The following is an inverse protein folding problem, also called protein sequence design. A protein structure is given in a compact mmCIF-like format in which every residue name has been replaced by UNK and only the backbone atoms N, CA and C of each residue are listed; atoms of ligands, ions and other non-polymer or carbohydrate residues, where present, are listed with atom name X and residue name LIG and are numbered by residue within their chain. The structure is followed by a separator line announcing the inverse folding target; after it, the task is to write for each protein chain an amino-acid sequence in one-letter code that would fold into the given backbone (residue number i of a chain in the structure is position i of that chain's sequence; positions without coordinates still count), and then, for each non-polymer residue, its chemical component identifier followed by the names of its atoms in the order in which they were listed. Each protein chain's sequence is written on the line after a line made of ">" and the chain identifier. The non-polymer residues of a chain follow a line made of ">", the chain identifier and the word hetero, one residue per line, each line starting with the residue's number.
data_IF_108010074156
#
_entry.id   IF_108010074156
#
_cell.length_a   1.000
_cell.length_b   1.000
_cell.length_c   1.000
_cell.angle_alpha   90.00
_cell.angle_beta   90.00
_cell.angle_gamma   90.00
#
_symmetry.space_group_name_H-M   'P 1'
#
loop_
_entity.id
_entity.type
_entity.pdbx_description
1 polymer ?
#
# COMPACT_ATOMS: atom_id res chain seq x y z
N UNK A 1 -33.56 12.19 -22.91
CA UNK A 1 -33.32 11.17 -22.34
C UNK A 1 -31.76 11.34 -21.88
N UNK A 2 -31.08 12.27 -20.81
CA UNK A 2 -30.09 12.04 -20.29
C UNK A 2 -29.30 11.09 -19.41
N UNK A 3 -28.91 9.91 -20.13
CA UNK A 3 -27.97 9.19 -19.15
C UNK A 3 -26.99 9.96 -18.49
N UNK A 4 -27.06 10.01 -17.45
CA UNK A 4 -25.99 10.72 -16.35
C UNK A 4 -24.91 9.63 -15.79
N UNK A 5 -24.37 9.16 -16.35
CA UNK A 5 -23.37 8.22 -15.61
C UNK A 5 -22.47 8.59 -14.17
N UNK A 6 -22.42 9.55 -13.86
CA UNK A 6 -21.92 9.78 -12.49
C UNK A 6 -23.03 9.76 -11.22
N UNK A 7 -24.63 10.01 -11.51
CA UNK A 7 -25.45 9.57 -10.86
C UNK A 7 -25.84 8.09 -10.86
N UNK A 8 -25.31 7.27 -11.62
CA UNK A 8 -25.26 5.58 -11.58
C UNK A 8 -23.85 5.04 -10.76
N UNK A 9 -23.20 5.98 -10.78
CA UNK A 9 -21.65 5.72 -10.09
C UNK A 9 -22.06 5.87 -8.84
N UNK A 10 -22.76 6.85 -8.46
CA UNK A 10 -23.32 7.52 -6.65
C UNK A 10 -24.28 6.50 -6.62
N UNK A 11 -25.38 6.39 -7.10
CA UNK A 11 -26.06 5.29 -6.58
C UNK A 11 -25.93 3.93 -6.50
N UNK A 12 -24.35 3.54 -7.67
CA UNK A 12 -24.09 2.41 -7.33
C UNK A 12 -23.32 2.04 -5.75
N UNK A 13 -22.71 3.57 -5.57
CA UNK A 13 -21.29 3.51 -4.17
C UNK A 13 -22.47 3.52 -3.38
N UNK A 14 -23.64 4.23 -3.08
CA UNK A 14 -24.53 4.40 -2.23
C UNK A 14 -25.02 2.90 -2.04
N UNK A 15 -25.31 2.35 -2.74
CA UNK A 15 -26.25 0.86 -2.56
C UNK A 15 -25.08 0.14 -2.07
N UNK A 16 -23.85 0.06 -2.81
CA UNK A 16 -22.71 -0.91 -2.29
C UNK A 16 -22.38 -0.75 -0.95
N UNK A 17 -22.63 0.36 -0.40
CA UNK A 17 -22.18 0.63 1.26
C UNK A 17 -23.28 0.09 1.76
N UNK A 18 -24.30 0.40 1.93
CA UNK A 18 -25.25 -0.19 2.46
C UNK A 18 -25.44 -1.35 2.51
N UNK A 19 -25.57 -2.14 1.17
CA UNK A 19 -25.41 -3.57 1.15
C UNK A 19 -23.58 -4.02 1.98
N UNK A 20 -22.55 -3.67 1.63
CA UNK A 20 -21.60 -3.85 2.57
C UNK A 20 -21.59 -3.77 4.39
N UNK A 21 -22.66 -2.97 4.72
CA UNK A 21 -22.65 -2.82 5.85
C UNK A 21 -23.23 -4.48 6.54
N UNK A 22 -23.71 -5.09 5.50
CA UNK A 22 -24.23 -6.56 6.04
C UNK A 22 -23.00 -7.91 6.09
N UNK A 23 -21.47 -7.21 5.48
CA UNK A 23 -20.79 -8.45 5.52
C UNK A 23 -19.80 -8.44 6.38
N UNK A 24 -19.60 -9.40 7.22
CA UNK A 24 -19.05 -9.01 7.72
C UNK A 24 -17.22 -10.09 7.57
N UNK A 25 -16.04 -9.90 7.95
CA UNK A 25 -14.95 -10.27 8.36
C UNK A 25 -15.20 -11.76 7.72
N UNK A 26 -15.58 -12.01 9.36
CA UNK A 26 -15.94 -13.53 9.76
C UNK A 26 -17.00 -13.91 8.17
N UNK A 27 -17.82 -13.30 8.01
CA UNK A 27 -18.64 -14.18 6.92
C UNK A 27 -17.97 -14.53 5.93
N UNK A 28 -16.69 -13.70 5.25
CA UNK A 28 -16.10 -13.85 4.26
C UNK A 28 -14.75 -14.68 4.37
N UNK A 29 -14.22 -15.01 5.85
CA UNK A 29 -13.20 -16.35 5.95
C UNK A 29 -14.07 -17.39 5.67
N UNK A 30 -15.35 -17.70 5.83
CA UNK A 30 -16.38 -18.71 5.51
C UNK A 30 -16.90 -18.83 3.95
N UNK A 31 -16.08 -18.23 3.08
CA UNK A 31 -16.50 -17.73 1.69
C UNK A 31 -16.14 -19.30 1.24
N UNK A 32 -16.92 -19.62 0.07
CA UNK A 32 -17.03 -20.73 -0.82
C UNK A 32 -17.08 -20.29 -2.17
N UNK A 33 -15.26 -20.36 -2.39
CA UNK A 33 -15.29 -19.64 -4.39
C UNK A 33 -15.89 -20.58 -5.13
N UNK A 34 -16.65 -20.28 -5.50
CA UNK A 34 -17.29 -21.05 -6.82
C UNK A 34 -16.71 -21.00 -8.02
N UNK A 35 -16.21 -19.96 -9.06
CA UNK A 35 -15.19 -20.00 -10.14
C UNK A 35 -14.89 -18.45 -10.12
N UNK A 36 -13.94 -18.34 -11.67
CA UNK A 36 -13.86 -17.19 -12.14
C UNK A 36 -15.03 -17.19 -12.74
N UNK A 37 -15.07 -15.77 -12.85
CA UNK A 37 -16.18 -15.01 -14.30
C UNK A 37 -15.49 -13.51 -14.97
N UNK A 38 -15.93 -13.79 -16.10
CA UNK A 38 -15.36 -12.84 -17.15
C UNK A 38 -13.83 -12.90 -16.90
N UNK A 39 -12.94 -13.39 -16.31
CA UNK A 39 -12.00 -13.38 -15.94
C UNK A 39 -11.32 -12.00 -15.15
N UNK A 40 -12.60 -11.67 -14.64
CA UNK A 40 -12.28 -10.03 -13.92
C UNK A 40 -12.54 -10.32 -12.28
N UNK A 41 -13.69 -11.51 -12.22
CA UNK A 41 -14.37 -11.35 -10.82
C UNK A 41 -14.30 -13.44 -9.90
N UNK A 42 -14.49 -13.24 -8.95
CA UNK A 42 -14.34 -14.26 -8.21
C UNK A 42 -15.32 -14.42 -7.63
N UNK A 43 -16.18 -15.35 -8.27
CA UNK A 43 -17.70 -15.45 -7.44
C UNK A 43 -17.48 -16.68 -6.29
N UNK A 44 -18.07 -15.95 -5.55
CA UNK A 44 -18.28 -16.74 -4.17
C UNK A 44 -19.54 -16.76 -2.78
N UNK A 45 -19.77 -17.75 -2.31
CA UNK A 45 -21.28 -17.60 -1.56
C UNK A 45 -20.28 -17.50 0.04
N UNK A 46 -21.28 -16.57 0.76
CA UNK A 46 -20.82 -16.46 1.94
C UNK A 46 -21.92 -16.88 3.06
N UNK A 47 -21.99 -17.48 4.34
CA UNK A 47 -23.49 -17.68 5.11
C UNK A 47 -23.86 -16.34 5.27
N UNK A 48 -25.28 -16.56 4.98
CA UNK A 48 -26.42 -15.06 5.62
C UNK A 48 -26.49 -15.00 7.10
N UNK A 49 -25.40 -14.55 7.93
CA UNK A 49 -25.67 -13.72 9.17
C UNK A 49 -26.70 -12.86 9.77
N UNK A 50 -27.52 -12.76 8.29
CA UNK A 50 -28.83 -12.46 8.60
C UNK A 50 -30.80 -12.54 8.73
N UNK A 51 -30.23 -13.99 8.42
CA UNK A 51 -31.40 -15.03 8.61
C UNK A 51 -31.21 -15.98 9.49
N UNK A 52 -32.50 -15.81 10.16
CA UNK A 52 -32.89 -16.93 11.02
C UNK A 52 -33.16 -18.71 10.51
N UNK A 53 -33.26 -18.70 8.99
CA UNK A 53 -32.99 -19.85 8.48
C UNK A 53 -31.49 -20.67 8.61
N UNK A 54 -31.14 -21.58 8.79
CA UNK A 54 -30.21 -22.21 8.44
C UNK A 54 -30.18 -22.43 7.00
N UNK A 55 -29.75 -21.99 6.51
CA UNK A 55 -29.21 -22.34 4.64
C UNK A 55 -28.81 -21.08 3.76
N UNK A 56 -29.43 -19.59 4.08
CA UNK A 56 -29.43 -18.64 3.37
C UNK A 56 -27.73 -18.75 3.28
N UNK A 57 -27.77 -17.89 1.90
CA UNK A 57 -26.55 -17.65 1.45
C UNK A 57 -26.37 -16.29 0.28
N UNK A 58 -25.46 -16.02 0.73
CA UNK A 58 -24.93 -14.40 -0.33
C UNK A 58 -24.42 -14.84 -0.73
N UNK A 59 -24.22 -14.19 -1.99
CA UNK A 59 -23.30 -14.42 -3.45
C UNK A 59 -23.20 -13.39 -3.57
N UNK A 60 -21.30 -13.03 -3.48
CA UNK A 60 -20.68 -12.35 -4.09
C UNK A 60 -19.75 -11.97 -4.85
N UNK A 61 -19.51 -11.35 -5.78
CA UNK A 61 -18.08 -11.15 -6.98
C UNK A 61 -16.91 -10.24 -5.92
N UNK A 62 -15.98 -10.80 -6.03
CA UNK A 62 -15.04 -9.88 -5.72
C UNK A 62 -14.42 -9.71 -6.90
N UNK A 63 -13.45 -8.74 -6.92
CA UNK A 63 -12.30 -7.99 -7.71
C UNK A 63 -11.42 -8.61 -8.03
N UNK A 64 -10.84 -9.72 -8.77
CA UNK A 64 -9.62 -10.24 -8.53
C UNK A 64 -8.77 -9.65 -8.25
N UNK A 65 -8.33 -8.20 -9.52
CA UNK A 65 -7.36 -7.25 -9.35
C UNK A 65 -7.42 -6.09 -7.89
N UNK A 66 -8.54 -5.87 -7.42
CA UNK A 66 -8.53 -5.33 -6.14
C UNK A 66 -7.91 -6.29 -4.96
N UNK A 67 -8.58 -7.40 -5.13
CA UNK A 67 -8.56 -8.34 -3.98
C UNK A 67 -6.32 -8.50 -3.26
N UNK A 68 -6.25 -8.68 -5.34
CA UNK A 68 -4.61 -9.13 -4.89
C UNK A 68 -3.94 -7.92 -4.41
N UNK A 69 -4.31 -6.49 -5.20
CA UNK A 69 -3.56 -6.05 -4.77
C UNK A 69 -3.28 -5.24 -3.30
N UNK A 70 -4.85 -5.13 -2.74
CA UNK A 70 -5.01 -4.78 -1.20
C UNK A 70 -4.38 -5.98 -0.52
N UNK A 71 -4.20 -7.42 -0.86
CA UNK A 71 -3.39 -7.97 -0.08
C UNK A 71 -1.94 -7.91 -0.23
N UNK A 72 -1.20 -8.07 -1.32
CA UNK A 72 0.28 -7.31 -1.91
C UNK A 72 0.17 -5.42 -0.62
N UNK A 73 -0.24 -5.01 -0.96
CA UNK A 73 -0.48 -3.59 -0.53
C UNK A 73 -0.02 -3.50 1.14
N UNK A 74 -0.80 -4.30 2.18
CA UNK A 74 -1.35 -4.75 3.36
C UNK A 74 0.49 -5.51 3.62
N UNK A 75 0.94 -6.30 2.90
CA UNK A 75 1.70 -7.59 3.15
C UNK A 75 3.20 -6.38 3.29
N UNK A 76 3.36 -5.07 2.09
CA UNK A 76 4.47 -4.41 1.84
C UNK A 76 4.09 -3.37 3.16
N UNK A 77 3.55 -2.94 3.75
CA UNK A 77 2.96 -1.92 4.44
C UNK A 77 3.41 -2.61 5.98
N UNK A 78 3.13 -4.38 6.19
CA UNK A 78 3.70 -4.52 7.08
C UNK A 78 5.01 -4.63 7.46
N UNK A 79 5.71 -5.15 5.81
CA UNK A 79 7.09 -5.04 5.77
C UNK A 79 7.65 -3.96 6.35
N UNK A 80 7.56 -2.39 5.61
CA UNK A 80 8.49 -1.52 5.62
C UNK A 80 7.61 -0.64 6.97
N UNK A 81 7.01 -0.92 7.47
CA UNK A 81 6.00 -0.49 8.92
C UNK A 81 7.55 -1.15 10.20
N UNK A 82 7.35 -2.20 9.83
CA UNK A 82 8.21 -3.27 10.56
C UNK A 82 9.36 -1.98 11.43
N UNK A 83 9.65 -2.61 12.55
CA UNK A 83 10.62 -2.01 13.19
C UNK A 83 11.91 -2.76 13.76
N UNK A 84 12.99 -2.53 13.26
CA UNK A 84 13.72 -1.89 12.62
C UNK A 84 13.32 -1.84 11.18
N UNK A 85 12.92 -0.90 10.36
CA UNK A 85 12.48 -1.27 8.84
C UNK A 85 13.42 -1.98 7.82
N UNK A 86 12.97 -3.03 7.31
CA UNK A 86 14.03 -3.70 6.88
C UNK A 86 14.72 -2.81 5.49
N UNK A 87 16.17 -2.92 5.56
CA UNK A 87 16.88 -2.13 4.81
C UNK A 87 18.10 -2.80 4.38
N UNK A 88 18.61 -2.07 3.09
CA UNK A 88 19.78 -3.15 2.79
C UNK A 88 20.57 -2.04 1.62
N UNK A 89 21.74 -2.15 1.39
CA UNK A 89 22.52 -1.58 0.83
C UNK A 89 22.17 -1.12 -0.89
N UNK A 90 22.51 0.09 -1.71
CA UNK A 90 21.84 -0.30 -2.86
C UNK A 90 22.91 -1.11 -3.79
N UNK A 91 24.18 -1.95 -3.06
CA UNK A 91 24.94 -2.31 -4.07
C UNK A 91 25.91 -1.63 -5.17
N UNK A 92 25.86 -0.13 -5.48
CA UNK A 92 26.39 0.75 -6.13
C UNK A 92 26.43 2.06 -5.52
N UNK A 93 27.37 2.88 -5.44
CA UNK A 93 27.08 3.97 -4.62
C UNK A 93 26.55 4.97 -5.28
N UNK A 94 25.19 5.29 -4.86
CA UNK A 94 24.32 6.93 -5.12
C UNK A 94 24.72 8.08 -4.46
N UNK A 95 25.87 8.65 -5.27
CA UNK A 95 26.14 10.17 -4.86
C UNK A 95 24.77 11.31 -5.65
N UNK A 96 24.95 12.30 -4.56
CA UNK A 96 24.35 12.96 -4.52
C UNK A 96 24.57 14.42 -4.11
N UNK A 97 24.47 15.31 -4.71
CA UNK A 97 25.32 16.84 -4.71
C UNK A 97 24.40 18.00 -3.73
N UNK A 98 24.73 18.71 -2.47
CA UNK A 98 23.63 18.95 -1.73
C UNK A 98 23.89 20.09 -1.76
N UNK A 99 23.21 21.63 -1.35
CA UNK A 99 23.41 22.74 -0.58
C UNK A 99 23.48 22.63 0.44
N UNK A 100 24.07 23.76 1.32
CA UNK A 100 24.17 23.74 2.83
C UNK A 100 23.12 23.63 3.31
N UNK A 101 22.01 24.28 3.10
CA UNK A 101 20.46 24.07 3.21
C UNK A 101 20.16 22.71 3.64
N UNK A 102 19.89 22.22 2.27
CA UNK A 102 19.45 20.35 2.18
C UNK A 102 20.60 19.79 3.09
N UNK A 103 21.50 19.99 3.32
CA UNK A 103 22.42 19.15 4.58
C UNK A 103 21.84 19.60 5.60
N UNK A 104 21.72 20.78 5.65
CA UNK A 104 21.35 21.11 7.25
C UNK A 104 19.91 20.73 7.93
N UNK A 105 18.86 20.41 6.79
CA UNK A 105 17.63 19.58 6.93
C UNK A 105 17.68 18.24 7.08
N UNK A 106 18.79 17.84 6.18
CA UNK A 106 19.03 16.20 6.50
C UNK A 106 19.36 15.42 7.91
N UNK A 107 20.48 16.49 8.10
CA UNK A 107 20.69 16.44 9.28
C UNK A 107 20.61 16.47 10.65
N UNK A 108 19.04 17.66 10.69
CA UNK A 108 18.17 18.03 11.32
C UNK A 108 17.72 17.19 11.61
N UNK A 109 17.03 16.41 10.77
CA UNK A 109 15.63 15.12 10.53
C UNK A 109 16.23 13.57 10.30
N UNK A 110 18.03 13.66 10.58
CA UNK A 110 18.31 11.94 10.63
C UNK A 110 17.49 10.81 11.25
N UNK A 111 16.86 11.30 12.49
CA UNK A 111 16.51 9.94 12.90
C UNK A 111 15.01 9.75 12.38
N UNK A 112 14.46 10.84 11.48
CA UNK A 112 13.43 10.39 10.77
C UNK A 112 13.19 9.72 9.37
N UNK A 113 14.39 9.70 9.31
CA UNK A 113 15.32 9.13 8.16
C UNK A 113 15.67 7.42 8.32
N UNK A 114 16.71 7.77 9.23
CA UNK A 114 16.92 6.87 9.98
C UNK A 114 15.84 4.88 10.33
N UNK A 115 15.16 5.53 11.09
CA UNK A 115 13.56 5.29 11.03
C UNK A 115 13.03 4.59 10.11
N UNK A 116 13.19 4.96 8.96
CA UNK A 116 12.52 4.63 7.55
C UNK A 116 13.41 3.57 6.46
N UNK A 117 14.42 3.33 7.42
CA UNK A 117 15.81 2.42 6.72
C UNK A 117 16.73 3.41 6.03
N UNK A 118 16.65 4.61 5.61
CA UNK A 118 17.54 5.61 5.23
C UNK A 118 18.51 6.30 5.81
N UNK A 119 19.99 5.58 5.35
CA UNK A 119 21.03 6.22 5.71
C UNK A 119 22.31 6.55 4.79
N UNK A 120 22.96 7.43 5.05
CA UNK A 120 23.68 8.10 4.24
C UNK A 120 24.90 8.73 5.04
N UNK A 121 26.02 9.10 4.18
CA UNK A 121 27.60 9.50 4.80
C UNK A 121 27.73 10.70 3.69
N UNK A 122 28.28 11.35 4.73
CA UNK A 122 28.97 12.99 3.77
C UNK A 122 30.59 11.76 2.99
N UNK A 123 30.29 11.98 1.90
CA UNK A 123 31.84 11.69 1.04
C UNK A 123 32.50 13.19 0.49
N UNK A 124 33.87 12.80 0.30
CA UNK A 124 34.71 14.07 -0.44
C UNK A 124 35.15 13.81 -1.44
N UNK A 125 34.34 14.79 -2.57
CA UNK A 125 34.89 14.71 -3.69
C UNK A 125 34.78 15.75 -4.43
N UNK A 126 36.77 15.83 -5.54
CA UNK A 126 37.15 16.72 -5.77
C UNK A 126 36.39 17.72 -6.66
N UNK A 127 36.64 19.34 -6.53
CA UNK A 127 35.25 19.54 -7.45
C UNK A 127 33.63 20.20 -7.24
N UNK A 128 34.20 19.53 -5.92
CA UNK A 128 32.45 20.01 -5.54
C UNK A 128 32.48 21.75 -5.00
N UNK A 129 31.81 22.74 -5.36
CA UNK A 129 31.72 23.79 -5.52
C UNK A 129 31.62 24.35 -3.80
N UNK A 130 31.83 25.62 -3.09
CA UNK A 130 31.89 25.99 -2.09
C UNK A 130 30.83 25.66 -1.48
N UNK A 131 30.27 25.52 0.18
CA UNK A 131 28.92 25.49 0.26
C UNK A 131 28.50 24.48 -0.10
N UNK A 132 28.75 23.60 -0.91
CA UNK A 132 28.34 22.20 -1.18
C UNK A 132 28.69 20.56 -0.49
N UNK A 133 27.53 19.85 -0.65
CA UNK A 133 28.80 18.54 0.01
C UNK A 133 28.13 17.20 -0.87
N UNK A 134 28.90 16.47 -0.98
CA UNK A 134 28.16 14.83 -1.51
C UNK A 134 27.81 14.08 -0.75
N UNK A 135 26.65 13.69 -0.39
CA UNK A 135 26.12 12.39 0.31
C UNK A 135 26.18 10.69 -0.63
N UNK A 136 26.74 10.08 -0.09
CA UNK A 136 26.14 8.35 -0.59
C UNK A 136 25.18 7.71 -0.02
N UNK A 137 24.76 7.46 -0.12
CA UNK A 137 23.06 6.68 0.73
C UNK A 137 23.88 5.39 0.69
N UNK A 138 23.86 5.34 1.93
CA UNK A 138 24.40 3.76 2.62
C UNK A 138 23.20 2.54 3.06
N UNK A 139 22.01 3.11 2.98
CA UNK A 139 21.17 2.24 3.13
C UNK A 139 19.61 2.59 2.69
N UNK A 140 18.77 1.72 2.08
CA UNK A 140 17.46 2.14 1.66
C UNK A 140 16.81 1.24 2.34
N UNK A 141 15.14 1.28 2.28
CA UNK A 141 14.47 0.43 2.62
C UNK A 141 14.29 -0.40 1.39
N UNK A 142 14.55 -2.25 1.83
CA UNK A 142 14.52 -3.49 0.87
C UNK A 142 13.53 -2.72 0.00
N UNK A 143 12.21 -2.65 -0.10
CA UNK A 143 11.19 -2.74 -0.94
C UNK A 143 11.34 -2.16 -1.93
N UNK A 144 12.18 -0.56 -1.80
CA UNK A 144 12.09 0.44 -2.67
C UNK A 144 13.24 0.70 -3.41
N UNK A 145 14.71 0.01 -2.87
CA UNK A 145 16.23 0.04 -3.04
C UNK A 145 16.41 -0.27 -4.60
N UNK A 146 15.63 -1.63 -5.12
CA UNK A 146 15.79 -1.59 -6.64
C UNK A 146 15.09 -0.95 -7.85
N UNK A 147 14.07 0.05 -7.16
CA UNK A 147 13.82 1.40 -7.72
C UNK A 147 14.52 2.27 -7.65
N UNK A 148 15.03 2.56 -6.80
CA UNK A 148 16.35 3.91 -6.24
C UNK A 148 17.71 3.70 -6.81
N UNK A 149 17.81 2.19 -7.34
CA UNK A 149 19.37 1.72 -8.19
C UNK A 149 19.12 1.88 -10.13
N UNK A 150 17.51 1.65 -10.35
CA UNK A 150 17.08 1.91 -11.94
C UNK A 150 16.93 3.44 -12.14
N UNK A 151 16.72 4.26 -10.72
CA UNK A 151 16.20 5.63 -11.22
C UNK A 151 16.75 6.42 -9.60
N UNK A 152 18.27 6.69 -9.95
CA UNK A 152 18.48 7.38 -9.02
C UNK A 152 17.85 9.03 -8.52
N UNK A 153 17.19 9.61 -9.00
CA UNK A 153 16.76 11.09 -9.09
C UNK A 153 15.63 10.53 -8.00
N UNK A 154 14.79 9.06 -8.35
CA UNK A 154 13.98 9.20 -7.23
C UNK A 154 14.07 9.16 -5.34
N UNK A 155 15.82 8.39 -5.33
CA UNK A 155 15.96 8.26 -4.00
C UNK A 155 16.20 9.89 -3.67
N UNK A 156 16.74 11.10 -4.04
CA UNK A 156 17.11 11.94 -4.02
C UNK A 156 16.05 13.00 -3.83
N UNK A 157 14.77 12.85 -4.56
CA UNK A 157 13.51 13.45 -4.62
C UNK A 157 12.75 12.58 -3.53
N UNK A 158 13.16 11.76 -2.98
CA UNK A 158 12.28 11.32 -1.85
C UNK A 158 12.98 11.85 -1.06
N UNK A 159 14.49 11.88 -0.01
CA UNK A 159 14.79 12.95 0.78
C UNK A 159 14.74 14.13 1.20
N UNK A 160 14.39 14.91 -0.41
CA UNK A 160 14.18 16.37 -0.25
C UNK A 160 12.92 16.32 0.36
N UNK A 161 11.51 15.55 -0.61
CA UNK A 161 10.05 15.99 -0.34
C UNK A 161 9.57 15.77 1.15
N UNK A 162 10.32 15.02 1.57
CA UNK A 162 10.16 14.41 3.21
C UNK A 162 10.90 15.33 3.90
N UNK A 163 12.41 15.32 4.08
CA UNK A 163 12.90 16.87 4.57
C UNK A 163 12.09 18.05 4.37
N UNK A 164 11.58 18.69 3.54
CA UNK A 164 10.76 19.99 3.47
C UNK A 164 9.48 19.42 4.33
N UNK A 165 8.42 18.39 4.11
CA UNK A 165 7.28 18.19 4.68
C UNK A 165 7.68 18.01 6.08
N UNK A 166 8.79 17.59 6.78
CA UNK A 166 9.02 17.56 8.23
C UNK A 166 9.32 19.24 8.44
N UNK A 167 10.11 20.00 7.78
CA UNK A 167 9.99 21.32 8.03
C UNK A 167 9.07 22.04 7.84
N UNK A 168 8.09 22.10 6.92
CA UNK A 168 6.78 22.62 6.74
C UNK A 168 5.87 22.51 8.07
N UNK A 169 5.76 21.65 8.36
CA UNK A 169 5.27 20.48 9.67
C UNK A 169 5.72 21.64 10.72
N UNK A 170 6.97 21.97 10.80
CA UNK A 170 7.24 22.11 11.89
C UNK A 170 8.02 20.66 12.98
N UNK A 171 8.02 19.84 11.94
CA UNK A 171 8.26 18.29 13.20
C UNK A 171 9.33 18.31 14.09
N UNK A 172 9.22 17.84 15.46
CA UNK A 172 10.69 17.56 15.83
C UNK A 172 11.64 16.63 15.11
N UNK A 173 12.32 17.09 15.72
CA UNK A 173 13.56 16.14 15.19
C UNK A 173 13.88 14.54 15.83
N UNK A 174 13.14 14.14 16.30
CA UNK A 174 12.70 12.77 16.54
C UNK A 174 11.42 12.14 16.16
N UNK A 175 11.61 11.07 15.92
CA UNK A 175 10.04 10.50 15.01
C UNK A 175 9.09 9.92 15.59
N UNK A 176 8.17 9.40 15.80
CA UNK A 176 6.70 9.01 16.94
C UNK A 176 7.54 7.65 16.77
N UNK A 177 7.34 7.09 17.93
CA UNK A 177 7.90 5.66 17.78
C UNK A 177 6.56 5.15 17.31
N UNK A 178 7.00 3.67 16.85
CA UNK A 178 6.04 2.60 16.18
C UNK A 178 6.62 1.82 16.59
N UNK A 179 6.84 1.13 17.93
CA UNK A 179 6.75 -0.11 18.59
C UNK A 179 5.46 -0.42 19.04
N UNK A 180 5.41 -1.61 18.97
CA UNK A 180 4.16 -2.14 19.15
C UNK A 180 2.81 -1.90 18.36
N UNK A 181 2.89 -0.40 17.67
CA UNK A 181 1.88 -0.19 16.33
C UNK A 181 1.62 -1.02 15.21
N UNK A 182 0.39 -1.11 14.82
CA UNK A 182 -0.04 -1.31 13.81
C UNK A 182 0.60 -0.89 12.24
N UNK A 183 0.46 -1.56 11.07
CA UNK A 183 1.28 -0.59 9.77
C UNK A 183 -0.19 0.47 9.77
N UNK A 184 -1.57 0.24 9.80
CA UNK A 184 -2.06 1.72 9.96
C UNK A 184 -2.02 2.35 10.47
N UNK A 185 -1.53 2.69 12.09
CA UNK A 185 -0.90 3.78 12.50
C UNK A 185 0.43 3.99 12.11
N UNK A 186 1.42 3.10 12.05
CA UNK A 186 2.45 3.91 11.70
C UNK A 186 2.94 4.51 10.55
N UNK A 187 1.93 4.18 9.15
CA UNK A 187 1.92 4.73 7.88
C UNK A 187 1.65 6.61 8.00
N UNK A 188 1.24 6.81 9.31
CA UNK A 188 0.36 8.25 9.15
C UNK A 188 1.72 9.15 9.70
N UNK A 189 3.10 7.75 9.67
CA UNK A 189 4.30 9.12 9.99
C UNK A 189 5.28 9.09 8.82
N UNK A 190 4.47 8.26 7.47
CA UNK A 190 5.09 7.80 6.28
C UNK A 190 5.40 8.71 5.38
N UNK A 191 6.89 8.95 4.75
CA UNK A 191 6.86 9.43 3.55
C UNK A 191 6.01 9.38 2.36
N UNK A 192 5.37 10.76 2.13
CA UNK A 192 4.16 10.67 1.10
C UNK A 192 4.78 9.58 -0.17
N UNK A 193 5.89 9.97 -0.62
CA UNK A 193 6.35 9.47 -1.98
C UNK A 193 6.58 7.79 -1.80
N UNK A 194 7.07 7.80 -0.52
CA UNK A 194 7.39 5.99 -0.41
C UNK A 194 6.14 5.47 0.25
N UNK A 195 5.00 5.82 0.34
CA UNK A 195 3.45 4.99 0.10
C UNK A 195 3.36 4.89 -0.79
N UNK A 196 3.54 5.94 -1.97
CA UNK A 196 3.15 5.95 -3.04
C UNK A 196 4.00 4.69 -3.79
N UNK A 197 5.87 5.21 -3.94
CA UNK A 197 5.86 3.18 -4.11
C UNK A 197 5.60 2.35 -3.40
N UNK A 198 5.30 1.74 -2.68
CA UNK A 198 4.33 0.86 -2.49
C UNK A 198 3.29 0.44 -2.60
N UNK A 199 2.01 1.48 -2.24
CA UNK A 199 1.04 1.72 -3.47
C UNK A 199 1.81 1.02 -4.72
N UNK A 200 2.36 1.50 -6.13
CA UNK A 200 3.08 1.54 -7.16
C UNK A 200 3.41 0.03 -7.35
N UNK A 201 4.07 -0.81 -6.00
CA UNK A 201 4.53 -1.98 -6.33
C UNK A 201 3.91 -2.85 -5.47
N UNK A 202 2.63 -2.51 -5.44
CA UNK A 202 1.13 -3.48 -4.86
C UNK A 202 1.13 -3.84 -6.24
N UNK A 203 0.52 -2.50 -7.15
CA UNK A 203 -0.14 -2.72 -8.31
C UNK A 203 0.24 -3.03 -9.61
N UNK A 204 1.63 -3.05 -9.33
CA UNK A 204 2.59 -4.06 -10.48
C UNK A 204 2.55 -4.97 -11.05
N UNK A 205 2.10 -5.31 -9.51
CA UNK A 205 2.28 -6.78 -9.61
C UNK A 205 1.02 -7.72 -8.73
N UNK A 206 0.02 -7.19 -9.10
CA UNK A 206 -1.15 -8.06 -8.73
C UNK A 206 -1.55 -8.76 -10.22
N UNK A 207 -2.83 -9.87 -9.80
CA UNK A 207 -3.30 -10.18 -10.71
C UNK A 207 -4.18 -9.14 -11.55
N UNK A 208 -3.87 -9.33 -12.70
CA UNK A 208 -4.75 -7.89 -13.90
C UNK A 208 -6.13 -8.55 -14.38
N UNK A 209 -6.69 -7.69 -14.76
CA UNK A 209 -7.96 -8.56 -15.64
C UNK A 209 -7.45 -8.75 -16.87
N UNK A 210 -8.45 -10.22 -17.01
CA UNK A 210 -8.08 -11.07 -18.25
C UNK A 210 -7.39 -12.12 -17.71
N UNK A 211 -6.51 -12.40 -16.88
CA UNK A 211 -5.77 -13.16 -16.28
C UNK A 211 -6.73 -14.07 -15.85
N UNK A 212 -6.72 -15.78 -16.79
CA UNK A 212 -7.28 -16.92 -15.85
C UNK A 212 -6.48 -17.22 -14.88
N UNK A 213 -7.02 -17.93 -13.64
CA UNK A 213 -7.47 -18.19 -12.44
C UNK A 213 -8.08 -19.17 -12.74
N UNK A 214 -7.18 -20.11 -11.95
CA UNK A 214 -7.26 -22.04 -11.05
C UNK A 214 -8.51 -21.55 -10.34
N UNK A 215 -9.50 -22.19 -10.21
CA UNK A 215 -10.36 -22.72 -8.96
C UNK A 215 -9.32 -22.33 -8.03
N UNK A 216 -8.04 -23.02 -7.54
CA UNK A 216 -7.29 -23.03 -6.48
C UNK A 216 -6.57 -21.76 -6.24
N UNK A 217 -6.15 -20.64 -7.25
CA UNK A 217 -5.57 -19.29 -7.11
C UNK A 217 -6.55 -18.57 -6.80
N UNK A 218 -7.74 -18.88 -7.53
CA UNK A 218 -9.06 -18.19 -6.95
C UNK A 218 -9.34 -18.37 -5.33
N UNK A 219 -9.28 -19.17 -4.74
CA UNK A 219 -9.31 -19.65 -3.12
C UNK A 219 -7.93 -18.81 -2.60
N UNK A 220 -6.83 -18.71 -2.90
CA UNK A 220 -6.18 -18.32 -2.35
C UNK A 220 -5.91 -17.14 -2.29
N UNK A 221 -6.39 -15.90 -3.35
CA UNK A 221 -7.03 -14.44 -2.82
C UNK A 221 -7.85 -14.21 -2.25
N UNK A 222 -9.08 -14.67 -2.26
CA UNK A 222 -10.05 -14.86 -1.25
C UNK A 222 -9.85 -15.10 0.07
N UNK A 223 -8.66 -16.52 0.64
CA UNK A 223 -7.99 -16.77 2.04
C UNK A 223 -7.04 -15.59 2.29
N UNK A 224 -6.08 -15.07 1.05
CA UNK A 224 -5.87 -13.66 1.12
C UNK A 224 -6.03 -12.61 1.98
N UNK A 225 -7.32 -12.31 1.39
CA UNK A 225 -7.80 -11.23 1.27
C UNK A 225 -8.56 -10.96 2.60
N UNK A 226 -9.22 -12.41 3.06
CA UNK A 226 -9.44 -12.11 4.74
C UNK A 226 -8.62 -11.99 5.87
N UNK A 227 -7.69 -12.29 5.48
CA UNK A 227 -6.13 -12.17 6.04
C UNK A 227 -6.22 -10.26 6.35
N UNK A 228 -6.03 -9.47 5.54
CA UNK A 228 -6.12 -7.99 5.38
C UNK A 228 -6.86 -7.35 6.50
N UNK A 229 -6.20 -6.32 6.61
CA UNK A 229 -6.99 -5.42 7.57
C UNK A 229 -8.29 -4.94 6.95
N UNK A 230 -8.27 -4.18 5.64
CA UNK A 230 -8.98 -3.61 4.80
C UNK A 230 -9.45 -4.68 3.94
N UNK A 231 -10.90 -5.61 3.92
CA UNK A 231 -10.57 -6.90 3.03
C UNK A 231 -11.96 -6.25 1.95
N UNK A 232 -12.69 -5.13 2.15
CA UNK A 232 -14.00 -4.54 1.89
C UNK A 232 -13.41 -3.13 0.80
N UNK A 233 -12.45 -2.72 0.70
CA UNK A 233 -12.04 -1.56 -0.04
C UNK A 233 -10.42 -1.68 -0.52
N UNK A 234 -10.18 -1.54 -2.05
CA UNK A 234 -9.38 -1.62 -2.55
C UNK A 234 -8.49 -0.05 -2.50
N UNK A 235 -6.75 -0.40 -2.66
CA UNK A 235 -5.94 0.29 -2.07
C UNK A 235 -6.69 1.92 -2.61
N UNK A 236 -7.48 1.91 -3.51
CA UNK A 236 -8.30 3.26 -4.08
C UNK A 236 -9.38 3.84 -3.68
N UNK A 237 -9.55 3.01 -3.02
CA UNK A 237 -11.36 3.44 -1.91
C UNK A 237 -12.25 2.79 -2.92
N UNK A 238 -12.59 1.54 -3.44
CA UNK A 238 -13.36 0.98 -3.84
C UNK A 238 -13.74 -0.35 -3.61
N UNK A 239 -15.14 -0.51 -3.68
CA UNK A 239 -15.67 -2.09 -2.93
C UNK A 239 -14.69 -2.79 -3.31
N UNK A 240 -14.06 -4.09 -3.06
CA UNK A 240 -13.28 -5.06 -3.44
C UNK A 240 -14.65 -5.99 -3.55
N UNK A 241 -14.98 -6.28 -2.68
CA UNK A 241 -16.40 -7.48 -2.16
C UNK A 241 -17.25 -6.32 -3.08
N UNK A 242 -18.50 -7.33 -3.72
CA UNK A 242 -19.92 -6.84 -4.08
C UNK A 242 -20.59 -7.45 -4.00
N UNK A 243 -21.88 -7.79 -3.19
CA UNK A 243 -23.15 -8.42 -2.98
C UNK A 243 -24.15 -8.66 -4.28
N UNK A 244 -24.17 -9.97 -4.49
CA UNK A 244 -25.41 -10.13 -5.83
C UNK A 244 -26.80 -10.22 -5.45
N UNK A 245 -27.01 -11.23 -4.53
CA UNK A 245 -28.39 -11.47 -4.46
C UNK A 245 -27.91 -12.83 -3.12
N UNK A 246 -29.06 -12.91 -2.33
CA UNK A 246 -29.36 -14.12 -1.50
C UNK A 246 -29.97 -14.97 -1.75
N UNK A 247 -29.80 -15.96 -1.65
CA UNK A 247 -30.03 -17.28 -1.86
C UNK A 247 -31.42 -18.11 -0.56
N UNK A 248 -32.30 -18.65 -0.51
CA UNK A 248 -32.86 -18.94 0.70
C UNK A 248 -33.67 -20.14 0.14
#
# INVERSE_FOLDING_TARGET
>A
CGHNPEKERESFLATTSLSLQKISKDDLRHAKVIQQVDRKFILASLPSSSSSSSGDRLLVLIDQHAASERIRVEKFFEEICAEPTPSVAPGRPLLFQLGAHEVGLLERYRAHFESWGFRWQKVVVKGVPDGQSTISISTLPSLVVGRCVKEPTLAIDLLRTFAHALADSSAPSTPPSRKGKSWVEAVGSMPEKLVDMVNSKACRGAVMFNDELSLEECREIVEGLTGTRMPFICAHGRPSVVPLVELG
#
